data_IF_069414123698
#
_entry.id   IF_069414123698
#
_cell.length_a   1.000
_cell.length_b   1.000
_cell.length_c   1.000
_cell.angle_alpha   90.00
_cell.angle_beta   90.00
_cell.angle_gamma   90.00
#
_symmetry.space_group_name_H-M   'P 1'
#
loop_
_entity.id
_entity.type
_entity.pdbx_description
1 polymer ?
#
# COMPACT_ATOMS: atom_id res chain seq x y z
N UNK A 1 3.15 17.50 29.96
CA UNK A 1 4.10 17.12 30.47
C UNK A 1 4.07 15.66 29.19
N UNK A 2 4.65 15.00 27.98
CA UNK A 2 4.89 14.05 27.37
C UNK A 2 4.43 14.31 26.02
N UNK A 3 5.83 14.51 25.50
CA UNK A 3 5.94 15.05 24.04
C UNK A 3 4.87 14.14 22.94
N UNK A 4 3.91 14.23 22.12
CA UNK A 4 2.79 13.86 21.63
C UNK A 4 4.01 13.48 20.65
N UNK A 5 4.35 12.21 20.50
CA UNK A 5 5.17 11.37 19.04
C UNK A 5 3.72 11.38 18.28
N UNK A 6 3.99 12.35 16.92
CA UNK A 6 3.51 12.17 15.49
C UNK A 6 4.44 10.83 15.29
N UNK A 7 3.89 9.49 15.30
CA UNK A 7 4.21 8.60 14.29
C UNK A 7 3.54 8.60 13.02
N UNK A 8 4.07 9.25 11.88
CA UNK A 8 3.52 8.83 10.83
C UNK A 8 4.03 7.21 11.01
N UNK A 9 2.90 6.06 10.33
CA UNK A 9 2.92 5.00 10.41
C UNK A 9 2.62 4.78 8.65
N UNK A 10 3.26 4.61 7.89
CA UNK A 10 3.62 4.35 6.78
C UNK A 10 3.16 2.78 6.10
N UNK A 11 2.24 2.31 6.28
CA UNK A 11 2.07 1.43 5.27
C UNK A 11 2.58 1.82 3.95
N UNK A 12 3.22 1.40 2.53
CA UNK A 12 4.00 1.79 1.75
C UNK A 12 2.86 1.17 0.37
N UNK A 13 2.38 2.08 -0.43
CA UNK A 13 2.94 3.49 -1.01
C UNK A 13 1.92 4.75 -1.00
N UNK A 14 2.08 5.68 -1.13
CA UNK A 14 1.53 7.41 -0.63
C UNK A 14 1.27 8.99 -1.76
N UNK A 15 0.13 8.89 -1.56
CA UNK A 15 -0.80 10.49 -2.05
C UNK A 15 -0.41 11.61 -2.59
N UNK A 16 -0.96 11.95 -4.14
CA UNK A 16 -1.78 13.38 -4.28
C UNK A 16 -2.18 14.11 -5.32
N UNK A 17 -3.68 13.93 -5.81
CA UNK A 17 -4.48 14.80 -5.67
C UNK A 17 -6.23 14.45 -5.60
N UNK A 18 -6.67 16.04 -5.16
CA UNK A 18 -8.23 15.89 -4.88
C UNK A 18 -9.03 15.61 -6.08
N UNK A 19 -10.46 15.06 -5.75
CA UNK A 19 -11.59 15.22 -6.57
C UNK A 19 -12.61 15.37 -5.89
N UNK A 20 -13.39 16.59 -5.93
CA UNK A 20 -14.98 16.88 -5.47
C UNK A 20 -15.75 16.04 -6.17
N UNK A 21 -16.74 15.12 -5.91
CA UNK A 21 -17.44 14.17 -6.25
C UNK A 21 -18.40 14.90 -6.90
N UNK A 22 -18.16 15.29 -8.75
CA UNK A 22 -19.35 15.64 -9.25
C UNK A 22 -19.67 14.72 -10.03
N UNK A 23 -21.39 14.53 -10.14
CA UNK A 23 -22.19 13.52 -10.91
C UNK A 23 -21.90 13.55 -12.04
N UNK A 24 -20.36 13.34 -13.00
CA UNK A 24 -20.53 12.26 -14.04
C UNK A 24 -19.24 12.03 -14.65
N UNK A 25 -18.90 11.14 -14.11
CA UNK A 25 -18.08 10.06 -14.73
C UNK A 25 -18.08 8.51 -14.13
N UNK A 26 -18.84 7.83 -14.09
CA UNK A 26 -19.28 6.85 -12.86
C UNK A 26 -19.09 5.88 -15.09
N UNK A 27 -17.97 5.41 -15.25
CA UNK A 27 -17.82 4.26 -16.32
C UNK A 27 -16.30 3.80 -16.64
N UNK A 28 -15.45 4.10 -15.68
CA UNK A 28 -13.67 3.55 -15.93
C UNK A 28 -12.97 2.97 -15.04
N UNK A 29 -13.82 2.19 -14.02
CA UNK A 29 -13.15 1.54 -12.95
C UNK A 29 -13.40 0.07 -13.73
N UNK A 30 -12.50 -0.63 -15.21
CA UNK A 30 -12.73 -1.43 -15.53
C UNK A 30 -11.89 -2.30 -14.69
N UNK A 31 -12.61 -3.49 -14.42
CA UNK A 31 -12.27 -4.69 -13.75
C UNK A 31 -11.00 -5.16 -14.50
N UNK A 32 -9.36 -4.47 -14.48
CA UNK A 32 -8.35 -5.25 -15.29
C UNK A 32 -8.00 -6.29 -14.64
N UNK A 33 -7.62 -7.03 -15.85
CA UNK A 33 -7.14 -8.70 -15.77
C UNK A 33 -5.71 -8.05 -15.08
N UNK A 34 -4.98 -9.68 -14.09
CA UNK A 34 -3.93 -9.81 -13.78
C UNK A 34 -2.77 -9.72 -15.48
N UNK A 35 -1.80 -9.20 -15.31
CA UNK A 35 -0.56 -9.32 -16.03
C UNK A 35 -0.94 -8.14 -17.69
N UNK A 36 -1.94 -7.08 -17.58
CA UNK A 36 -2.17 -6.25 -18.64
C UNK A 36 -1.72 -4.64 -18.34
N UNK A 37 -0.70 -4.85 -17.33
CA UNK A 37 0.27 -3.46 -17.40
C UNK A 37 1.10 -3.42 -18.62
N UNK A 38 0.77 -1.99 -19.19
CA UNK A 38 1.11 -1.81 -20.71
C UNK A 38 2.82 -1.69 -20.55
N UNK A 39 3.29 -1.12 -19.39
CA UNK A 39 4.47 -1.14 -19.10
C UNK A 39 5.83 -2.39 -18.18
N UNK A 40 4.88 -3.31 -18.04
CA UNK A 40 5.41 -4.41 -17.44
C UNK A 40 5.87 -5.55 -18.59
N UNK A 41 6.87 -6.07 -19.06
CA UNK A 41 7.30 -7.67 -19.53
C UNK A 41 7.16 -8.22 -18.39
N UNK A 42 6.23 -9.00 -18.18
CA UNK A 42 5.77 -10.19 -17.45
C UNK A 42 6.57 -11.68 -17.84
N UNK A 43 7.48 -11.31 -18.79
CA UNK A 43 8.28 -12.75 -19.27
C UNK A 43 9.44 -12.52 -18.49
N UNK A 44 9.79 -11.43 -18.10
CA UNK A 44 11.23 -11.27 -17.42
C UNK A 44 11.44 -10.62 -16.59
N UNK A 45 10.52 -10.63 -14.96
CA UNK A 45 10.37 -10.08 -14.21
C UNK A 45 11.37 -10.17 -13.22
N UNK A 46 11.82 -9.43 -12.74
CA UNK A 46 13.26 -9.26 -11.65
C UNK A 46 12.68 -9.13 -10.41
N UNK A 47 13.48 -8.54 -9.42
CA UNK A 47 13.14 -8.16 -8.26
C UNK A 47 14.27 -6.64 -8.04
N UNK A 48 12.95 -6.17 -8.66
CA UNK A 48 13.27 -4.26 -9.31
C UNK A 48 12.17 -3.56 -8.96
N UNK A 49 11.85 -2.44 -8.38
CA UNK A 49 11.34 -1.32 -8.37
C UNK A 49 10.32 -0.91 -9.63
N UNK A 50 9.17 -1.02 -9.96
CA UNK A 50 8.34 -0.72 -10.80
C UNK A 50 7.23 0.55 -10.17
N UNK A 51 7.20 1.28 -10.58
CA UNK A 51 6.00 2.23 -10.44
C UNK A 51 4.80 1.61 -10.81
N UNK A 52 4.07 0.81 -10.39
CA UNK A 52 2.42 0.76 -10.66
C UNK A 52 1.56 1.83 -10.25
N UNK A 53 0.28 1.29 -10.69
CA UNK A 53 -0.04 2.61 -10.98
C UNK A 53 -0.46 3.83 -9.73
N UNK A 54 -0.64 2.88 -8.40
CA UNK A 54 -0.82 3.69 -7.46
C UNK A 54 -0.30 2.97 -5.67
N UNK A 55 -0.88 3.36 -4.84
CA UNK A 55 -0.63 2.75 -3.34
C UNK A 55 -1.85 3.91 -2.55
N UNK A 56 -1.79 3.13 -1.31
CA UNK A 56 -2.61 3.71 -0.19
C UNK A 56 -2.01 4.45 1.04
N UNK A 57 -2.16 5.32 1.43
CA UNK A 57 -2.10 6.22 2.21
C UNK A 57 -3.09 6.30 3.65
N UNK A 58 -2.45 6.22 4.34
CA UNK A 58 -2.90 7.02 5.80
C UNK A 58 -2.02 7.71 6.35
N UNK A 59 -2.77 8.42 7.26
CA UNK A 59 -2.38 9.74 8.10
C UNK A 59 -2.31 9.65 9.25
N UNK A 60 -1.75 9.59 10.57
CA UNK A 60 -2.44 9.33 11.98
C UNK A 60 -1.99 10.69 12.39
N UNK A 61 -2.65 11.41 13.10
CA UNK A 61 -2.75 12.74 13.83
C UNK A 61 -3.64 12.84 14.57
N UNK A 62 -3.71 13.37 15.86
CA UNK A 62 -4.25 13.71 16.95
C UNK A 62 -4.54 12.22 17.82
N UNK A 63 -3.72 11.43 17.77
CA UNK A 63 -4.55 10.34 18.48
C UNK A 63 -5.45 9.49 17.39
N UNK A 64 -5.86 9.43 16.34
CA UNK A 64 -6.41 8.83 15.22
C UNK A 64 -5.91 8.48 14.25
N UNK A 65 -5.93 7.85 13.16
CA UNK A 65 -6.24 7.16 11.78
C UNK A 65 -6.84 8.14 11.11
N UNK A 66 -6.42 8.60 10.07
CA UNK A 66 -7.40 9.49 8.78
C UNK A 66 -7.90 8.27 8.07
N UNK A 67 -8.62 8.66 6.81
CA UNK A 67 -8.94 7.98 5.96
C UNK A 67 -7.79 7.36 4.73
N UNK A 68 -8.43 5.97 4.27
CA UNK A 68 -7.22 5.42 3.44
C UNK A 68 -7.00 6.72 2.18
N UNK A 69 -6.10 6.56 1.46
CA UNK A 69 -6.05 7.31 0.29
C UNK A 69 -5.48 6.64 -0.71
N UNK A 70 -6.10 6.66 -1.91
CA UNK A 70 -4.94 5.88 -3.31
C UNK A 70 -4.65 7.37 -4.36
N UNK A 71 -3.62 6.80 -5.24
CA UNK A 71 -2.82 7.55 -5.32
C UNK A 71 -1.64 7.97 -6.33
N UNK A 72 -1.11 8.46 -7.20
CA UNK A 72 -0.27 8.20 -8.02
C UNK A 72 1.15 8.91 -7.82
N UNK A 73 1.31 9.80 -7.31
CA UNK A 73 2.41 10.57 -6.69
C UNK A 73 4.19 9.20 -6.11
N UNK A 74 4.65 8.71 -6.63
CA UNK A 74 5.42 8.81 -6.40
C UNK A 74 6.60 8.76 -5.25
N UNK A 75 6.50 10.01 -5.27
CA UNK A 75 7.32 10.41 -3.85
C UNK A 75 6.89 11.08 -2.56
N UNK A 76 6.87 10.53 -1.44
CA UNK A 76 6.89 10.43 -0.14
C UNK A 76 7.67 12.31 0.50
N UNK A 77 6.45 13.16 0.47
CA UNK A 77 6.69 14.57 1.38
C UNK A 77 6.47 14.26 2.62
N UNK A 78 8.34 14.66 3.20
CA UNK A 78 8.36 14.75 4.95
C UNK A 78 8.78 16.11 5.57
N UNK A 79 8.07 16.23 6.50
CA UNK A 79 9.23 17.34 7.15
C UNK A 79 10.75 17.08 7.30
N UNK A 80 11.68 17.98 7.03
CA UNK A 80 13.09 17.95 7.30
C UNK A 80 13.37 17.40 8.38
N UNK A 81 12.59 17.70 9.44
CA UNK A 81 13.19 17.02 10.97
C UNK A 81 12.29 16.01 11.42
N UNK A 82 11.60 15.17 10.32
CA UNK A 82 11.05 13.59 10.36
C UNK A 82 11.83 12.50 11.06
N UNK A 83 11.35 12.31 12.16
CA UNK A 83 12.06 10.76 13.24
C UNK A 83 12.08 9.70 12.31
N UNK A 84 11.40 9.54 11.09
CA UNK A 84 12.17 8.69 10.51
C UNK A 84 12.90 8.34 9.39
N UNK A 85 13.49 10.33 9.15
CA UNK A 85 14.86 10.58 8.32
C UNK A 85 16.14 10.85 9.67
N UNK A 86 15.52 10.68 10.37
CA UNK A 86 17.24 10.97 11.55
C UNK A 86 17.17 10.37 12.69
N UNK A 87 16.11 9.61 13.17
CA UNK A 87 16.16 8.77 14.19
C UNK A 87 15.68 6.89 13.69
N UNK A 88 15.54 6.49 12.60
CA UNK A 88 14.92 5.47 12.15
C UNK A 88 13.45 5.07 12.55
N UNK A 89 12.77 5.83 13.34
CA UNK A 89 11.10 5.61 13.45
C UNK A 89 10.56 5.57 12.37
N UNK A 90 11.04 4.14 11.63
CA UNK A 90 9.85 3.54 10.57
C UNK A 90 10.00 2.14 10.79
N UNK A 91 9.03 1.28 10.27
CA UNK A 91 9.17 0.09 9.86
C UNK A 91 8.18 -0.14 8.55
N UNK A 92 8.62 -1.59 8.34
CA UNK A 92 8.11 -2.02 7.08
C UNK A 92 7.32 -3.11 6.90
N UNK A 93 6.53 -4.03 6.02
CA UNK A 93 6.17 -5.17 5.95
C UNK A 93 6.39 -5.56 4.23
N UNK A 94 6.44 -7.21 4.64
CA UNK A 94 6.05 -7.88 2.95
C UNK A 94 5.28 -8.75 2.72
N UNK A 95 4.29 -9.16 1.53
CA UNK A 95 3.71 -9.80 1.19
C UNK A 95 3.50 -9.97 0.22
N UNK A 96 2.81 -10.81 -0.74
CA UNK A 96 3.17 -11.03 -2.06
C UNK A 96 1.38 -11.05 -2.60
N UNK A 97 0.54 -11.01 -3.29
CA UNK A 97 -0.63 -11.07 -4.11
C UNK A 97 -0.14 -11.71 -5.64
N UNK A 98 -1.57 -12.95 -5.53
CA UNK A 98 -0.85 -14.11 -6.94
C UNK A 98 -1.98 -14.49 -7.68
N UNK A 99 -2.09 -14.04 -8.42
CA UNK A 99 -3.31 -14.39 -9.74
C UNK A 99 -3.31 -16.33 -9.58
N UNK A 100 -4.40 -16.54 -9.95
CA UNK A 100 -4.85 -17.68 -9.69
C UNK A 100 -5.52 -18.52 -10.79
N UNK A 101 -5.45 -19.91 -11.30
CA UNK A 101 -6.09 -20.58 -12.40
C UNK A 101 -7.37 -19.93 -12.36
N UNK A 102 -8.13 -19.89 -12.02
CA UNK A 102 -9.82 -19.49 -11.88
C UNK A 102 -9.30 -17.77 -12.13
N UNK A 103 -8.71 -17.22 -12.34
CA UNK A 103 -8.82 -15.82 -12.61
C UNK A 103 -8.80 -15.03 -11.50
N UNK A 104 -9.19 -15.69 -10.20
CA UNK A 104 -8.63 -14.97 -8.65
C UNK A 104 -7.50 -14.35 -8.22
N UNK A 105 -7.45 -13.18 -7.45
CA UNK A 105 -6.49 -12.65 -7.04
C UNK A 105 -6.10 -12.74 -5.46
N UNK A 106 -4.57 -13.49 -4.80
CA UNK A 106 -4.65 -14.18 -3.55
C UNK A 106 -3.81 -13.82 -2.70
N UNK A 107 -3.88 -13.03 -1.39
CA UNK A 107 -3.21 -12.37 -0.64
C UNK A 107 -2.80 -13.94 0.17
N UNK A 108 -1.40 -14.36 0.85
CA UNK A 108 -0.86 -14.93 1.30
C UNK A 108 -0.47 -14.77 2.78
N UNK A 109 -1.76 -14.88 3.63
CA UNK A 109 -1.73 -14.75 5.27
C UNK A 109 -1.12 -13.18 5.86
N UNK A 110 -2.21 -11.98 5.13
CA UNK A 110 -2.01 -10.72 5.31
C UNK A 110 -2.35 -10.99 6.73
N UNK A 111 -3.16 -11.24 7.43
CA UNK A 111 -3.25 -11.22 8.95
C UNK A 111 -1.84 -11.10 9.84
N UNK A 112 -0.98 -12.20 9.55
CA UNK A 112 0.32 -11.96 9.98
C UNK A 112 0.92 -11.20 9.63
N UNK A 113 1.01 -10.36 8.89
CA UNK A 113 1.83 -9.32 8.39
C UNK A 113 1.30 -8.07 8.98
N UNK A 114 -0.11 -7.87 9.39
CA UNK A 114 -0.41 -7.21 10.35
C UNK A 114 -0.47 -6.95 11.63
N UNK A 115 -0.27 -8.84 12.27
CA UNK A 115 -0.18 -8.24 13.47
C UNK A 115 1.83 -8.05 13.39
N UNK A 116 2.51 -8.47 12.67
CA UNK A 116 4.06 -8.28 12.53
C UNK A 116 4.31 -6.87 12.35
N UNK A 117 3.76 -5.85 11.74
CA UNK A 117 3.67 -4.84 11.91
C UNK A 117 3.73 -4.10 12.76
N UNK A 118 2.72 -4.25 13.81
CA UNK A 118 2.52 -4.14 14.89
C UNK A 118 2.95 -4.19 16.20
N UNK A 119 4.28 -5.38 16.15
CA UNK A 119 5.23 -5.75 17.14
C UNK A 119 6.34 -4.53 16.73
N UNK A 120 6.83 -4.59 15.11
CA UNK A 120 7.32 -3.93 14.93
C UNK A 120 7.15 -2.20 15.41
N UNK A 121 6.05 -1.83 14.92
CA UNK A 121 5.86 -0.54 15.52
C UNK A 121 5.50 0.04 16.64
N UNK A 122 5.68 -1.30 17.63
CA UNK A 122 5.85 -1.02 19.12
C UNK A 122 7.37 -0.67 19.54
N UNK A 123 8.43 -1.40 18.82
CA UNK A 123 9.33 -1.35 18.94
C UNK A 123 9.69 0.14 18.58
N UNK A 124 9.09 0.75 17.82
CA UNK A 124 10.33 1.81 17.02
C UNK A 124 8.71 3.04 17.94
N UNK A 125 8.10 2.85 18.99
CA UNK A 125 6.69 3.44 19.43
C UNK A 125 6.04 4.14 18.30
N UNK A 126 5.49 3.48 17.21
CA UNK A 126 4.47 4.01 15.77
C UNK A 126 3.50 3.32 16.73
N UNK A 127 1.92 4.37 16.50
CA UNK A 127 0.86 3.65 16.94
C UNK A 127 0.28 2.61 15.97
N UNK A 128 -0.55 2.21 16.93
CA UNK A 128 -1.15 0.87 16.58
C UNK A 128 -2.18 0.84 15.74
N UNK A 129 -1.87 -0.15 13.92
CA UNK A 129 -2.27 -0.47 12.86
C UNK A 129 -3.73 -1.04 13.39
N UNK A 130 -5.15 -0.71 13.51
CA UNK A 130 -6.15 -2.08 13.25
C UNK A 130 -5.64 -2.67 12.08
N UNK A 131 -5.63 -4.35 12.62
CA UNK A 131 -5.54 -5.02 11.85
C UNK A 131 -6.53 -5.31 10.44
N UNK A 132 -7.45 -4.76 11.03
CA UNK A 132 -8.52 -5.37 9.96
C UNK A 132 -8.22 -3.87 8.44
N UNK A 133 -7.86 -2.87 9.37
CA UNK A 133 -7.75 -1.24 8.31
C UNK A 133 -6.20 -2.10 6.96
N UNK A 134 -5.24 -2.38 8.32
CA UNK A 134 -4.15 -3.24 6.97
C UNK A 134 -4.62 -3.68 5.99
N UNK A 135 -5.12 -4.92 6.16
CA UNK A 135 -5.70 -6.14 5.54
C UNK A 135 -6.39 -5.21 4.79
N UNK A 136 -7.58 -4.36 4.70
CA UNK A 136 -8.77 -3.65 3.58
C UNK A 136 -7.86 -3.07 2.91
N UNK A 137 -6.85 -1.92 3.53
CA UNK A 137 -5.19 -1.36 3.04
C UNK A 137 -4.78 -1.99 1.45
N UNK A 138 -4.28 -3.24 2.02
CA UNK A 138 -3.60 -4.11 1.30
C UNK A 138 -4.66 -4.95 -0.02
N UNK A 139 -5.70 -4.85 0.51
CA UNK A 139 -6.71 -5.12 -0.65
C UNK A 139 -6.80 -4.16 -1.56
N UNK A 140 -7.02 -3.23 -0.97
CA UNK A 140 -7.69 -2.03 -1.84
C UNK A 140 -6.37 -1.81 -2.48
N UNK A 141 -4.78 -1.18 -2.57
CA UNK A 141 -3.83 -1.14 -3.06
C UNK A 141 -3.67 -2.25 -4.94
N UNK A 142 -4.29 -3.49 -3.91
CA UNK A 142 -3.99 -4.92 -4.91
C UNK A 142 -4.79 -4.55 -6.17
N UNK A 143 -6.44 -4.22 -5.60
CA UNK A 143 -7.38 -3.85 -6.71
C UNK A 143 -6.87 -2.79 -7.79
N UNK A 144 -6.54 -1.60 -7.08
CA UNK A 144 -6.53 -0.46 -7.91
C UNK A 144 -4.71 -0.79 -8.77
N UNK A 145 -4.43 -1.66 -8.73
CA UNK A 145 -2.90 -2.14 -9.19
C UNK A 145 -3.24 -3.74 -9.89
N UNK A 146 -4.36 -3.94 -10.05
CA UNK A 146 -4.86 -5.56 -10.56
C UNK A 146 -4.35 -5.75 -11.70
N UNK A 147 -4.00 -4.60 -12.70
CA UNK A 147 -2.93 -5.01 -14.13
C UNK A 147 -1.73 -5.42 -13.83
N UNK A 148 -1.08 -5.19 -13.28
CA UNK A 148 0.09 -4.99 -12.58
C UNK A 148 0.34 -6.50 -11.26
N UNK A 149 -0.50 -7.05 -11.28
CA UNK A 149 -0.30 -8.93 -10.73
C UNK A 149 -0.09 -9.95 -12.06
N UNK A 150 1.01 -10.16 -11.81
CA UNK A 150 1.91 -10.83 -12.81
C UNK A 150 0.68 -12.03 -13.31
N UNK A 151 0.63 -12.54 -14.97
CA UNK A 151 -0.88 -13.62 -14.87
C UNK A 151 -0.50 -14.92 -14.13
N UNK A 152 -1.48 -15.45 -14.13
CA UNK A 152 -1.41 -17.11 -13.60
C UNK A 152 -0.36 -18.02 -14.79
N UNK A 153 0.42 -18.72 -13.82
CA UNK A 153 1.56 -19.62 -14.61
C UNK A 153 2.92 -18.71 -14.90
N UNK A 154 3.37 -17.51 -15.28
CA UNK A 154 4.41 -17.13 -14.96
C UNK A 154 5.37 -17.24 -13.83
N UNK A 155 5.00 -17.79 -12.69
CA UNK A 155 5.97 -17.80 -11.73
C UNK A 155 5.53 -16.59 -10.79
N UNK A 156 5.29 -14.77 -11.16
CA UNK A 156 5.45 -13.97 -10.93
C UNK A 156 4.59 -13.42 -9.53
N UNK A 157 4.69 -12.89 -9.02
CA UNK A 157 3.76 -11.97 -7.87
C UNK A 157 3.90 -10.60 -7.72
N UNK A 158 2.81 -9.67 -7.53
CA UNK A 158 3.24 -8.56 -7.05
C UNK A 158 3.31 -8.55 -5.70
#
# INVERSE_FOLDING_TARGET
>A
DRTRNEGQLLIIAKKGVRRELSNTVAEEALCKAPGTAPDVDFSNLGFEFVNTRSHIKFTYKDGKWGPGELVTEPYITLHIAATALHYGQACFEGMKAYAWEDGSVRLFRPDENAKRINKSGQRVMMPYIPEDMFVDAVKEVVRDNMDYVPPYGSGGSL
#
